data_IF_083363719515
#
_entry.id   IF_083363719515
#
_cell.length_a   1.000
_cell.length_b   1.000
_cell.length_c   1.000
_cell.angle_alpha   90.00
_cell.angle_beta   90.00
_cell.angle_gamma   90.00
#
_symmetry.space_group_name_H-M   'P 1'
#
loop_
_entity.id
_entity.type
_entity.pdbx_description
1 polymer ?
#
# COMPACT_ATOMS: atom_id res chain seq x y z
N UNK A 1 -23.49 -4.08 -15.47
CA UNK A 1 -23.29 -5.04 -14.42
C UNK A 1 -24.64 -4.96 -13.28
N UNK A 2 -25.32 -5.67 -13.69
CA UNK A 2 -27.08 -6.05 -13.09
C UNK A 2 -27.14 -6.76 -11.93
N UNK A 3 -26.24 -5.61 -10.61
CA UNK A 3 -26.67 -6.52 -9.30
C UNK A 3 -25.99 -7.69 -8.68
N UNK A 4 -25.89 -8.76 -9.72
CA UNK A 4 -24.92 -10.17 -9.91
C UNK A 4 -23.45 -10.09 -9.04
N UNK A 5 -24.07 -11.21 -8.21
CA UNK A 5 -22.51 -11.20 -7.67
C UNK A 5 -21.05 -11.26 -8.18
N UNK A 6 -19.72 -10.77 -8.19
CA UNK A 6 -18.91 -11.40 -9.45
C UNK A 6 -17.43 -11.03 -8.52
N UNK A 7 -17.14 -12.07 -8.68
CA UNK A 7 -15.61 -12.19 -8.68
C UNK A 7 -14.59 -11.67 -9.62
N UNK A 8 -13.44 -11.11 -8.79
CA UNK A 8 -12.37 -10.58 -9.57
C UNK A 8 -12.44 -11.26 -10.77
N UNK A 9 -12.19 -11.18 -12.11
CA UNK A 9 -11.79 -12.26 -13.37
C UNK A 9 -10.55 -12.19 -14.05
N UNK A 10 -10.23 -13.40 -14.29
CA UNK A 10 -8.68 -13.11 -14.36
C UNK A 10 -8.31 -12.73 -15.62
N UNK A 11 -7.16 -11.37 -15.59
CA UNK A 11 -6.56 -10.96 -16.24
C UNK A 11 -4.70 -11.23 -16.25
N UNK A 12 -4.25 -10.44 -17.70
CA UNK A 12 -2.88 -10.42 -17.70
C UNK A 12 -2.50 -9.26 -16.46
N UNK A 13 -1.54 -9.87 -15.59
CA UNK A 13 -0.87 -9.08 -14.74
C UNK A 13 -2.15 -8.75 -13.34
N UNK A 14 -3.29 -9.62 -13.52
CA UNK A 14 -3.70 -9.37 -12.54
C UNK A 14 -3.70 -9.30 -10.64
N UNK A 15 -2.72 -10.72 -10.52
CA UNK A 15 -2.42 -10.74 -9.36
C UNK A 15 -1.65 -9.87 -8.56
N UNK A 16 -0.90 -8.84 -9.34
CA UNK A 16 0.46 -7.98 -9.12
C UNK A 16 -0.46 -6.60 -8.83
N UNK A 17 -1.69 -6.49 -9.88
CA UNK A 17 -2.21 -5.05 -9.78
C UNK A 17 -3.48 -5.13 -8.85
N UNK A 18 -4.39 -5.81 -9.01
CA UNK A 18 -5.50 -5.97 -7.68
C UNK A 18 -5.66 -6.99 -7.24
N UNK A 19 -5.04 -8.38 -7.41
CA UNK A 19 -5.76 -9.58 -7.47
C UNK A 19 -5.49 -10.02 -5.77
N UNK A 20 -5.14 -9.06 -4.76
CA UNK A 20 -4.83 -9.36 -3.34
C UNK A 20 -6.10 -9.57 -2.74
N UNK A 21 -6.57 -10.51 -1.66
CA UNK A 21 -7.32 -10.71 -1.50
C UNK A 21 -7.24 -11.24 0.48
N UNK A 22 -7.51 -9.87 1.37
CA UNK A 22 -7.44 -9.93 2.50
C UNK A 22 -8.09 -10.20 3.65
N UNK A 23 -8.07 -10.08 5.19
CA UNK A 23 -8.71 -10.17 6.18
C UNK A 23 -8.94 -9.24 6.90
N UNK A 24 -9.51 -8.14 7.58
CA UNK A 24 -9.21 -7.36 8.32
C UNK A 24 -8.09 -7.15 9.16
N UNK A 25 -8.04 -8.48 10.25
CA UNK A 25 -6.87 -8.94 10.86
C UNK A 25 -5.65 -8.65 9.83
N UNK A 26 -5.58 -9.26 9.14
CA UNK A 26 -4.31 -9.11 8.24
C UNK A 26 -4.27 -8.45 7.45
N UNK A 27 -4.85 -7.32 7.03
CA UNK A 27 -4.34 -6.11 6.79
C UNK A 27 -4.32 -4.86 8.10
N UNK A 28 -4.84 -4.88 8.89
CA UNK A 28 -4.09 -4.55 10.01
C UNK A 28 -2.90 -5.03 10.72
N UNK A 29 -2.56 -6.22 10.59
CA UNK A 29 -0.74 -6.82 11.13
C UNK A 29 -0.44 -6.12 9.90
N UNK A 30 -0.72 -5.91 8.37
CA UNK A 30 0.17 -5.43 7.33
C UNK A 30 0.19 -3.81 7.89
N UNK A 31 -0.25 -3.12 8.31
CA UNK A 31 -0.01 -1.87 8.46
C UNK A 31 0.55 -1.43 9.81
N UNK A 32 0.53 -2.67 10.81
CA UNK A 32 1.61 -2.24 11.57
C UNK A 32 3.11 -2.58 11.62
N UNK A 33 3.39 -3.31 10.69
CA UNK A 33 4.61 -3.71 10.20
C UNK A 33 5.13 -2.78 9.45
N UNK A 34 4.22 -1.95 8.58
CA UNK A 34 4.56 -0.92 8.07
C UNK A 34 4.66 0.51 8.30
N UNK A 35 4.23 0.29 9.81
CA UNK A 35 4.47 1.63 10.89
C UNK A 35 5.70 1.26 11.22
N UNK A 36 6.21 0.12 12.37
CA UNK A 36 7.26 -0.46 12.88
C UNK A 36 7.81 -1.90 12.56
N UNK A 37 8.82 -1.08 11.02
CA UNK A 37 9.21 -2.38 10.33
C UNK A 37 10.57 -3.14 11.55
N UNK A 38 10.69 -2.52 12.27
CA UNK A 38 11.74 -2.37 13.25
C UNK A 38 11.39 -4.62 14.05
N UNK A 39 10.09 -4.41 14.02
CA UNK A 39 9.92 -5.60 14.65
C UNK A 39 9.63 -6.66 13.60
N UNK A 40 9.80 -6.80 12.34
CA UNK A 40 10.00 -7.62 11.19
C UNK A 40 11.28 -8.52 11.52
N UNK A 41 11.04 -9.80 11.98
CA UNK A 41 12.44 -10.81 12.06
C UNK A 41 12.86 -10.85 10.75
N UNK A 42 11.99 -10.95 9.83
CA UNK A 42 13.01 -11.83 8.35
C UNK A 42 13.39 -10.02 7.58
N UNK A 43 14.41 -10.14 7.81
CA UNK A 43 15.85 -8.63 7.10
C UNK A 43 15.03 -8.35 5.77
N UNK A 44 14.67 -9.75 4.94
CA UNK A 44 14.50 -9.01 4.00
C UNK A 44 13.09 -8.17 3.22
N UNK A 45 11.95 -8.30 4.48
CA UNK A 45 10.92 -7.95 4.01
C UNK A 45 10.75 -6.95 4.69
N UNK A 46 11.68 -6.49 6.12
CA UNK A 46 12.35 -5.51 7.04
C UNK A 46 12.85 -4.66 6.08
N UNK A 47 13.59 -4.78 4.46
CA UNK A 47 14.18 -4.09 3.88
C UNK A 47 13.06 -3.89 3.04
N UNK A 48 12.65 -4.33 2.64
CA UNK A 48 11.22 -4.47 1.35
C UNK A 48 10.53 -3.11 1.56
N UNK A 49 9.82 -3.25 2.93
CA UNK A 49 9.12 -2.28 3.40
C UNK A 49 9.49 -0.95 3.19
N UNK A 50 11.00 -0.94 3.70
CA UNK A 50 11.66 0.80 3.57
C UNK A 50 11.85 1.06 2.62
N UNK A 51 12.38 0.47 1.51
CA UNK A 51 12.28 0.52 0.48
C UNK A 51 10.89 0.90 -0.15
N UNK A 52 9.74 0.07 -0.29
CA UNK A 52 8.76 0.19 -0.61
C UNK A 52 8.27 2.23 -0.03
N UNK A 53 8.64 2.61 0.87
CA UNK A 53 8.01 3.91 1.59
C UNK A 53 9.10 4.81 1.36
N UNK A 54 10.16 4.76 0.73
CA UNK A 54 11.06 5.68 0.05
C UNK A 54 10.79 6.58 -0.94
N UNK A 55 11.06 7.83 -1.02
CA UNK A 55 10.06 9.22 -1.44
C UNK A 55 10.56 9.33 -2.38
N UNK A 56 10.24 8.57 -3.60
CA UNK A 56 11.74 8.44 -5.05
C UNK A 56 10.51 9.53 -6.07
N UNK A 57 9.49 10.17 -6.13
CA UNK A 57 9.47 11.28 -6.64
C UNK A 57 7.75 12.01 -6.09
N UNK A 58 8.12 13.20 -6.35
CA UNK A 58 7.01 14.09 -5.53
C UNK A 58 6.14 15.08 -6.90
N UNK A 59 5.18 15.14 -6.11
CA UNK A 59 3.65 15.68 -7.41
C UNK A 59 3.13 16.63 -6.32
N UNK A 60 3.73 17.81 -6.45
CA UNK A 60 2.68 19.15 -5.81
C UNK A 60 2.65 18.20 -4.20
N UNK A 61 1.87 18.24 -2.78
CA UNK A 61 2.14 18.08 -2.06
C UNK A 61 2.69 16.32 -1.53
N UNK A 62 2.51 15.63 -2.23
CA UNK A 62 2.08 14.13 -2.66
C UNK A 62 3.76 13.42 -2.87
N UNK A 63 4.34 12.50 -2.12
CA UNK A 63 5.52 11.70 -2.55
C UNK A 63 5.39 10.57 -2.65
N UNK A 64 5.88 10.06 -4.10
CA UNK A 64 5.35 8.73 -4.30
C UNK A 64 6.57 7.68 -4.45
N UNK A 65 5.76 6.69 -3.40
CA UNK A 65 7.08 5.87 -3.11
C UNK A 65 6.57 4.37 -4.19
N UNK A 66 7.07 3.07 -3.74
CA UNK A 66 6.89 2.03 -4.46
C UNK A 66 5.25 1.59 -4.09
N UNK A 67 4.35 1.52 -4.68
CA UNK A 67 2.95 1.86 -4.03
C UNK A 67 2.23 2.60 -3.31
N UNK A 68 3.15 2.91 -2.21
CA UNK A 68 3.13 3.86 -1.37
C UNK A 68 2.48 5.19 -2.03
N UNK A 69 1.76 6.31 -1.88
CA UNK A 69 1.43 7.35 -1.63
C UNK A 69 1.68 8.15 -0.41
N UNK A 70 2.16 9.39 -0.38
CA UNK A 70 2.84 9.85 1.05
C UNK A 70 2.21 11.27 1.26
N UNK A 71 2.14 11.72 2.18
CA UNK A 71 1.91 12.73 2.22
C UNK A 71 2.71 13.46 3.78
N UNK A 72 3.17 14.54 3.96
CA UNK A 72 3.78 14.92 5.10
C UNK A 72 2.51 14.95 6.08
N UNK A 73 2.74 14.78 7.26
CA UNK A 73 1.50 14.88 8.54
C UNK A 73 2.03 16.37 9.63
N UNK A 74 1.00 16.89 9.87
CA UNK A 74 -0.07 17.50 9.55
C UNK A 74 -0.25 18.02 8.21
N UNK A 75 -1.57 17.18 7.49
CA UNK A 75 -1.63 17.78 5.89
C UNK A 75 -2.86 18.48 5.85
N UNK A 76 -3.15 19.06 4.57
CA UNK A 76 -4.05 19.97 5.02
C UNK A 76 -5.28 19.22 4.14
N UNK A 77 -6.52 19.17 4.26
CA UNK A 77 -7.36 18.19 3.71
C UNK A 77 -7.81 18.55 2.63
N UNK A 78 -7.49 19.80 2.13
CA UNK A 78 -7.80 20.22 0.59
C UNK A 78 -6.96 19.97 -0.48
N UNK A 79 -5.57 19.41 0.23
CA UNK A 79 -4.54 18.67 -1.29
C UNK A 79 -4.52 17.09 -1.19
N UNK A 80 -5.51 16.53 -0.28
CA UNK A 80 -5.75 15.30 -0.85
C UNK A 80 -6.84 14.87 -1.73
N UNK A 81 -6.08 14.07 -2.88
CA UNK A 81 -6.69 13.95 -4.17
C UNK A 81 -8.17 12.55 -3.91
#
# INVERSE_FOLDING_TARGET
REGKAVHVSPGALDAETYGVKSTIEDMACWVRSNMNPRDINDKTLQQGIQLAQSRYWQTGDMYQGLGWEMLDWPVNPDSII
#
